data_IF_933425394624
#
_entry.id   IF_933425394624
#
_cell.length_a   1.000
_cell.length_b   1.000
_cell.length_c   1.000
_cell.angle_alpha   90.00
_cell.angle_beta   90.00
_cell.angle_gamma   90.00
#
_symmetry.space_group_name_H-M   'P 1'
#
loop_
_entity.id
_entity.type
_entity.pdbx_description
1 polymer ?
#
# COMPACT_ATOMS: atom_id res chain seq x y z
N UNK A 1 -15.27 -5.38 -0.73
CA UNK A 1 -14.64 -6.51 -0.52
C UNK A 1 -14.36 -7.45 -1.35
N UNK A 2 -13.69 -7.98 -2.17
CA UNK A 2 -13.90 -9.32 -3.28
C UNK A 2 -14.23 -10.55 -2.70
N UNK A 3 -15.29 -11.36 -2.76
CA UNK A 3 -15.96 -12.57 -2.26
C UNK A 3 -15.97 -13.27 -3.66
N UNK A 4 -15.82 -14.57 -2.59
CA UNK A 4 -16.16 -15.56 -3.50
C UNK A 4 -17.06 -16.78 -3.34
N UNK A 5 -18.04 -17.10 -4.04
CA UNK A 5 -19.09 -17.85 -3.70
C UNK A 5 -19.26 -19.49 -3.98
N UNK A 6 -19.42 -19.78 -3.48
CA UNK A 6 -19.39 -21.80 -3.80
C UNK A 6 -20.24 -22.12 -2.78
N UNK A 7 -21.42 -23.12 -3.69
CA UNK A 7 -22.30 -23.92 -2.94
C UNK A 7 -23.38 -23.70 -1.77
N UNK A 8 -23.81 -21.85 -1.55
CA UNK A 8 -23.77 -21.48 -0.59
C UNK A 8 -23.16 -20.83 0.54
N UNK A 9 -21.79 -20.95 0.35
CA UNK A 9 -20.88 -20.46 1.28
C UNK A 9 -20.03 -19.04 0.50
N UNK A 10 -19.23 -18.77 1.56
CA UNK A 10 -18.40 -17.79 1.08
C UNK A 10 -17.26 -17.60 1.72
N UNK A 11 -16.12 -17.29 0.78
CA UNK A 11 -14.47 -16.52 1.16
C UNK A 11 -14.64 -15.43 0.93
N UNK A 12 -13.53 -14.84 1.55
CA UNK A 12 -13.14 -13.11 1.21
C UNK A 12 -12.41 -13.40 0.35
N UNK A 13 -11.88 -12.25 -0.71
CA UNK A 13 -10.56 -12.77 -1.46
C UNK A 13 -9.41 -11.85 -0.99
N UNK A 14 -9.21 -12.11 0.02
CA UNK A 14 -8.49 -11.36 0.61
C UNK A 14 -7.00 -12.15 0.63
N UNK A 15 -7.92 -13.05 0.77
CA UNK A 15 -6.27 -14.64 1.23
C UNK A 15 -6.37 -15.49 -0.55
N UNK A 16 -5.74 -15.66 -1.11
CA UNK A 16 -5.83 -16.28 -2.26
C UNK A 16 -5.73 -18.01 -2.25
N UNK A 17 -4.54 -18.64 -0.84
CA UNK A 17 -4.81 -19.49 -0.38
C UNK A 17 -6.04 -20.29 -0.25
N UNK A 18 -6.83 -19.69 0.54
CA UNK A 18 -8.38 -19.78 1.04
C UNK A 18 -9.39 -19.34 0.42
N UNK A 19 -9.30 -18.50 -0.50
CA UNK A 19 -9.94 -19.02 -1.99
C UNK A 19 -9.53 -19.83 -2.83
N UNK A 20 -8.44 -20.28 -2.84
CA UNK A 20 -7.76 -21.80 -3.65
C UNK A 20 -8.35 -22.77 -3.13
N UNK A 21 -8.26 -23.08 -1.90
CA UNK A 21 -8.84 -24.21 -1.21
C UNK A 21 -10.25 -24.40 -1.19
N UNK A 22 -10.87 -23.22 -0.97
CA UNK A 22 -12.18 -22.80 -1.45
C UNK A 22 -13.36 -23.35 -2.17
N UNK A 23 -12.81 -23.04 -3.69
CA UNK A 23 -12.92 -23.82 -4.85
C UNK A 23 -12.74 -24.69 -5.22
N UNK A 24 -11.46 -25.59 -5.04
CA UNK A 24 -11.08 -26.77 -4.88
C UNK A 24 -9.91 -26.84 -6.26
N UNK A 25 -9.15 -25.37 -6.13
CA UNK A 25 -8.04 -25.17 -7.05
C UNK A 25 -6.59 -26.05 -5.87
N UNK A 26 -5.41 -26.04 -6.52
CA UNK A 26 -4.42 -26.25 -5.88
C UNK A 26 -3.90 -24.80 -5.85
N UNK A 27 -3.16 -24.54 -4.67
CA UNK A 27 -2.38 -23.25 -4.34
C UNK A 27 -1.65 -23.05 -4.98
N UNK A 28 -2.03 -21.89 -6.05
CA UNK A 28 -0.78 -21.19 -6.95
C UNK A 28 0.54 -21.30 -6.40
N UNK A 29 1.35 -21.33 -7.04
CA UNK A 29 3.08 -21.29 -6.31
C UNK A 29 3.62 -20.03 -6.30
N UNK A 30 2.25 -19.45 -5.60
CA UNK A 30 2.74 -17.81 -5.18
C UNK A 30 3.58 -17.98 -3.61
N UNK A 31 4.28 -17.71 -3.61
CA UNK A 31 5.06 -17.60 -2.27
C UNK A 31 5.51 -16.19 -2.15
N UNK A 32 4.69 -15.41 -0.81
CA UNK A 32 4.91 -14.53 -0.57
C UNK A 32 6.81 -14.14 0.22
N UNK A 33 6.89 -12.81 -0.35
CA UNK A 33 8.65 -12.59 0.37
C UNK A 33 8.65 -12.49 1.70
N UNK A 34 9.81 -13.09 2.02
CA UNK A 34 10.39 -12.92 3.16
C UNK A 34 10.32 -11.54 3.73
N UNK A 35 9.97 -11.33 5.48
CA UNK A 35 9.92 -9.95 5.59
C UNK A 35 11.21 -9.06 5.32
N UNK A 36 12.28 -9.34 5.56
CA UNK A 36 13.48 -8.86 4.84
C UNK A 36 13.54 -8.11 3.67
N UNK A 37 13.10 -8.96 2.63
CA UNK A 37 13.06 -8.28 1.36
C UNK A 37 11.64 -7.39 1.19
N UNK A 38 10.52 -7.57 2.19
CA UNK A 38 9.38 -6.56 2.38
C UNK A 38 10.13 -5.41 2.23
N UNK A 39 10.54 -4.83 3.44
CA UNK A 39 11.22 -3.83 4.11
C UNK A 39 12.06 -3.22 3.57
N UNK A 40 12.58 -3.72 2.36
CA UNK A 40 13.72 -3.37 1.19
C UNK A 40 12.55 -2.58 -0.10
N UNK A 41 11.82 -3.30 0.13
CA UNK A 41 11.07 -3.00 -1.53
C UNK A 41 9.95 -2.07 -0.84
N UNK A 42 9.39 -1.94 0.16
CA UNK A 42 8.60 -0.96 0.47
C UNK A 42 9.49 0.60 0.85
N UNK A 43 10.68 0.65 1.68
CA UNK A 43 11.06 1.82 1.60
C UNK A 43 11.06 2.30 0.38
N UNK A 44 11.76 1.51 -0.63
CA UNK A 44 12.27 1.82 -2.49
C UNK A 44 10.81 2.24 -3.06
N UNK A 45 10.04 1.53 -2.61
CA UNK A 45 8.34 2.00 -3.32
C UNK A 45 7.79 3.66 -2.70
N UNK A 46 8.24 3.69 -1.35
CA UNK A 46 7.66 5.24 -0.86
C UNK A 46 8.77 5.95 -0.81
N UNK A 47 10.16 5.88 -1.22
CA UNK A 47 11.14 6.81 -1.02
C UNK A 47 11.12 7.07 -3.06
N UNK A 48 10.88 6.18 -4.04
CA UNK A 48 9.93 6.78 -5.30
C UNK A 48 8.88 7.34 -5.42
N UNK A 49 7.77 7.42 -4.43
CA UNK A 49 6.46 8.03 -4.36
C UNK A 49 6.76 9.35 -3.81
N UNK A 50 7.70 9.56 -3.29
CA UNK A 50 8.34 11.10 -2.78
C UNK A 50 9.09 11.61 -3.73
N UNK A 51 10.17 11.12 -4.86
CA UNK A 51 10.61 11.74 -5.50
C UNK A 51 9.12 12.08 -6.75
N UNK A 52 8.62 11.35 -7.06
CA UNK A 52 7.16 11.72 -7.96
C UNK A 52 6.16 12.79 -7.52
N UNK A 53 6.24 12.59 -5.79
CA UNK A 53 4.93 13.98 -5.39
C UNK A 53 5.95 14.89 -5.80
N UNK A 54 7.27 14.98 -5.28
CA UNK A 54 7.98 16.66 -5.58
C UNK A 54 7.96 16.95 -6.92
N UNK A 55 7.64 16.30 -8.03
CA UNK A 55 7.29 16.43 -9.27
C UNK A 55 6.02 17.17 -10.04
N UNK A 56 5.37 17.18 -8.61
CA UNK A 56 3.58 17.22 -8.89
C UNK A 56 3.74 19.17 -8.87
N UNK A 57 3.18 19.80 -9.34
CA UNK A 57 2.54 20.79 -9.07
C UNK A 57 1.54 21.20 -7.85
N UNK A 58 1.76 22.32 -7.68
CA UNK A 58 0.22 21.95 -6.02
C UNK A 58 -0.81 22.27 -7.16
N UNK A 59 -1.17 23.54 -7.82
CA UNK A 59 -2.07 23.43 -8.65
C UNK A 59 -3.00 22.43 -9.46
N UNK A 60 -2.06 20.94 -9.18
CA UNK A 60 -3.04 20.15 -9.72
C UNK A 60 -3.17 18.81 -8.59
N UNK A 61 -2.33 18.96 -7.40
CA UNK A 61 -3.23 18.23 -6.12
C UNK A 61 -4.45 17.98 -5.94
N UNK A 62 -5.20 19.36 -6.11
CA UNK A 62 -6.74 18.93 -6.07
C UNK A 62 -7.37 18.19 -7.39
N UNK A 63 -6.61 18.15 -8.45
CA UNK A 63 -7.03 17.48 -9.92
C UNK A 63 -7.40 15.90 -9.31
N UNK A 64 -8.51 15.47 -9.90
CA UNK A 64 -8.58 13.77 -10.22
C UNK A 64 -7.98 12.89 -10.89
N UNK A 65 -7.40 12.10 -10.23
CA UNK A 65 -6.58 10.96 -10.57
C UNK A 65 -6.95 9.97 -12.09
N UNK A 66 -8.66 9.98 -11.64
CA UNK A 66 -9.03 9.28 -13.13
C UNK A 66 -10.43 9.75 -13.33
N UNK A 67 -11.07 10.25 -14.35
CA UNK A 67 -11.95 11.28 -14.40
C UNK A 67 -13.51 10.73 -13.64
N UNK A 68 -13.63 9.46 -13.45
CA UNK A 68 -15.12 8.67 -13.09
C UNK A 68 -14.54 8.95 -11.62
N UNK A 69 -13.84 9.18 -10.94
CA UNK A 69 -13.36 9.06 -9.90
C UNK A 69 -13.06 10.19 -8.89
N UNK A 70 -14.07 9.92 -7.53
CA UNK A 70 -13.95 11.38 -6.72
C UNK A 70 -12.30 11.14 -5.99
N UNK A 71 -11.63 11.03 -6.33
CA UNK A 71 -9.99 10.85 -5.55
C UNK A 71 -9.09 11.82 -6.55
N UNK A 72 -9.24 12.56 -5.33
CA UNK A 72 -7.65 13.93 -5.90
C UNK A 72 -6.48 12.87 -6.01
N UNK A 73 -5.27 14.09 -6.93
CA UNK A 73 -4.24 13.23 -6.59
C UNK A 73 -3.51 13.91 -5.51
N UNK A 74 -4.14 14.66 -4.56
CA UNK A 74 -3.35 14.77 -3.23
C UNK A 74 -4.10 13.35 -2.14
N UNK A 75 -4.93 13.42 -2.36
CA UNK A 75 -5.31 11.85 -1.56
C UNK A 75 -4.62 10.84 -2.24
N UNK A 76 -4.70 10.74 -3.07
CA UNK A 76 -3.82 9.32 -3.90
C UNK A 76 -2.40 9.45 -3.02
N UNK A 77 -1.66 10.59 -3.33
CA UNK A 77 -0.61 10.62 -2.75
C UNK A 77 -0.40 10.62 -1.21
N UNK A 78 -1.73 11.13 -0.54
CA UNK A 78 -1.60 11.05 0.92
C UNK A 78 -1.55 9.38 1.47
N UNK A 79 -2.45 8.59 0.42
CA UNK A 79 -2.98 7.28 0.75
C UNK A 79 -2.00 6.37 0.65
N UNK A 80 -1.41 6.42 -0.11
CA UNK A 80 0.25 5.44 -0.33
C UNK A 80 0.61 5.47 0.92
N UNK A 81 1.27 6.46 1.69
CA UNK A 81 1.73 6.52 2.93
C UNK A 81 1.04 5.77 4.44
N UNK A 82 -0.34 6.83 4.24
CA UNK A 82 -1.36 6.70 4.86
C UNK A 82 -1.88 5.38 5.26
N UNK A 83 -1.25 3.99 4.33
CA UNK A 83 -1.31 2.20 4.45
C UNK A 83 -0.70 2.06 5.11
N UNK A 84 0.88 2.92 4.96
CA UNK A 84 2.32 2.25 6.05
C UNK A 84 2.04 2.69 7.34
N UNK A 85 1.34 4.06 7.70
CA UNK A 85 0.83 4.77 8.90
C UNK A 85 0.35 3.41 9.74
N UNK A 86 -1.05 2.86 9.19
CA UNK A 86 -1.87 1.98 9.02
C UNK A 86 -1.71 0.78 9.69
N UNK A 87 -0.35 0.16 8.75
CA UNK A 87 -0.05 -0.85 9.29
C UNK A 87 0.99 -0.97 10.42
N UNK A 88 1.34 0.17 10.77
CA UNK A 88 2.31 0.88 11.79
C UNK A 88 1.76 0.74 13.62
N UNK A 89 0.52 1.44 13.31
CA UNK A 89 -0.88 1.69 14.44
C UNK A 89 -1.29 -0.22 14.38
N UNK A 90 -1.23 -1.05 14.09
CA UNK A 90 -1.64 -2.21 13.89
C UNK A 90 -0.62 -2.92 14.28
N UNK A 91 0.98 -2.71 13.81
CA UNK A 91 1.76 -3.68 14.25
C UNK A 91 2.88 -3.51 15.30
N UNK A 92 2.58 -1.82 16.00
CA UNK A 92 3.47 -1.42 17.27
C UNK A 92 2.22 -1.56 18.46
N UNK A 93 1.55 -0.85 17.92
CA UNK A 93 -0.02 0.43 18.62
C UNK A 93 -0.72 -0.88 19.03
N UNK A 94 -0.81 -2.45 18.76
CA UNK A 94 -1.64 -3.12 18.33
C UNK A 94 -3.74 -2.95 18.27
N UNK A 95 -3.49 -1.80 17.68
CA UNK A 95 -4.77 -0.99 16.75
C UNK A 95 -5.14 -2.21 16.11
N UNK A 96 -6.73 -2.32 15.68
CA UNK A 96 -6.98 -3.24 14.64
C UNK A 96 -7.43 -2.66 12.98
N UNK A 97 -6.16 -3.39 12.66
CA UNK A 97 -6.88 -2.75 10.80
C UNK A 97 -7.77 -2.90 10.37
N UNK A 98 -8.70 -1.55 10.08
CA UNK A 98 -9.83 -1.03 10.18
C UNK A 98 -9.91 -0.85 8.17
N UNK A 99 -10.70 -1.30 8.14
CA UNK A 99 -11.07 -0.72 6.07
C UNK A 99 -11.10 0.59 5.63
N UNK A 100 -11.23 1.64 6.82
CA UNK A 100 -11.47 2.91 6.78
C UNK A 100 -10.25 3.64 6.70
N UNK A 101 -9.40 3.07 7.66
CA UNK A 101 -7.93 3.78 8.35
C UNK A 101 -6.96 4.19 7.10
N UNK A 102 -6.77 3.48 6.34
CA UNK A 102 -5.88 3.93 5.08
C UNK A 102 -6.39 4.97 4.39
N UNK A 103 -7.66 5.16 3.96
CA UNK A 103 -8.38 6.06 3.23
C UNK A 103 -8.85 7.52 3.89
N UNK A 104 -8.79 7.87 4.70
CA UNK A 104 -9.04 8.79 5.48
C UNK A 104 -8.12 9.88 5.36
N UNK A 105 -8.08 11.12 4.57
CA UNK A 105 -7.08 12.76 4.91
C UNK A 105 -8.06 13.48 5.75
N UNK A 106 -7.71 13.16 7.15
CA UNK A 106 -8.08 14.38 8.33
C UNK A 106 -8.04 15.53 7.79
N UNK A 107 -8.80 16.60 7.78
CA UNK A 107 -8.80 18.02 7.38
C UNK A 107 -7.49 18.55 8.46
N UNK A 108 -7.61 18.04 9.32
CA UNK A 108 -6.86 18.63 10.47
C UNK A 108 -5.17 18.46 10.27
N UNK A 109 -4.62 17.36 9.23
CA UNK A 109 -3.49 17.36 9.03
C UNK A 109 -2.89 18.42 7.67
N UNK A 110 -3.70 19.55 7.34
CA UNK A 110 -3.11 20.71 6.89
C UNK A 110 -2.21 20.01 5.59
N UNK A 111 -2.22 19.32 5.12
CA UNK A 111 -1.52 18.69 3.73
C UNK A 111 -2.41 19.51 2.61
N UNK A 112 -1.15 20.48 2.40
CA UNK A 112 -2.05 21.46 1.36
C UNK A 112 -1.12 21.56 -0.03
N UNK A 113 0.52 21.12 -0.22
CA UNK A 113 1.24 21.17 -1.11
C UNK A 113 2.08 19.90 -1.30
N UNK A 114 2.75 19.96 -2.10
CA UNK A 114 3.74 18.85 -2.34
C UNK A 114 4.86 18.44 -1.62
N UNK A 115 5.18 19.70 -0.51
CA UNK A 115 6.32 19.44 0.21
C UNK A 115 5.38 18.93 1.70
N UNK A 116 4.44 19.13 1.81
CA UNK A 116 3.86 18.79 2.88
C UNK A 116 3.07 17.50 3.36
N UNK A 117 3.09 16.91 1.50
CA UNK A 117 3.39 15.17 1.38
C UNK A 117 4.26 14.70 1.81
N UNK A 118 6.10 15.04 1.18
CA UNK A 118 6.66 14.81 1.43
C UNK A 118 7.49 14.63 2.67
N UNK A 119 7.13 15.79 3.40
CA UNK A 119 7.41 15.37 4.67
C UNK A 119 6.53 14.94 5.55
N UNK A 120 5.37 14.83 5.40
CA UNK A 120 4.34 13.47 5.60
C UNK A 120 5.25 11.85 5.54
N UNK A 121 5.55 11.59 4.33
CA UNK A 121 6.44 10.37 3.82
C UNK A 121 7.47 9.99 4.57
N UNK A 122 8.45 11.46 4.60
CA UNK A 122 9.58 11.39 5.71
C UNK A 122 9.22 11.04 6.70
N UNK A 123 8.37 11.78 7.57
CA UNK A 123 8.21 10.62 9.22
C UNK A 123 7.64 9.09 8.38
N UNK A 124 6.69 8.91 7.79
CA UNK A 124 6.59 7.63 8.05
C UNK A 124 7.49 6.59 7.66
N UNK A 125 8.58 7.15 6.62
CA UNK A 125 9.59 6.00 6.30
C UNK A 125 10.15 5.83 7.45
N UNK A 126 10.78 7.00 8.80
CA UNK A 126 11.60 7.20 9.17
C UNK A 126 10.78 5.83 10.53
N UNK A 127 9.44 5.80 10.52
CA UNK A 127 8.89 5.34 11.73
C UNK A 127 8.75 3.91 10.80
N UNK A 128 8.37 3.39 9.80
CA UNK A 128 8.35 2.07 9.11
C UNK A 128 10.16 1.54 9.33
N UNK A 129 11.05 2.18 8.76
CA UNK A 129 12.64 1.93 9.38
C UNK A 129 12.81 1.59 10.88
N UNK A 130 12.65 2.50 11.46
CA UNK A 130 12.91 1.99 13.31
C UNK A 130 11.82 1.16 14.04
N UNK A 131 10.45 0.77 12.92
CA UNK A 131 9.80 -0.21 13.19
C UNK A 131 10.74 -1.53 13.00
N UNK A 132 11.33 -1.77 11.51
CA UNK A 132 11.90 -2.69 11.02
C UNK A 132 12.97 -2.62 12.36
N UNK A 133 14.17 -1.97 12.77
CA UNK A 133 15.48 -2.18 13.57
C UNK A 133 14.84 -2.54 14.38
N UNK A 134 13.84 -1.89 15.80
CA UNK A 134 13.75 -2.53 17.26
C UNK A 134 12.97 -3.94 16.96
N UNK A 135 12.18 -4.62 15.72
CA UNK A 135 11.30 -5.53 16.14
C UNK A 135 12.32 -6.86 16.34
N UNK A 136 12.13 -7.24 17.59
CA UNK A 136 12.62 -8.78 18.29
C UNK A 136 12.77 -9.69 16.83
N UNK A 137 10.86 -10.07 16.26
CA UNK A 137 10.92 -11.24 16.17
C UNK A 137 10.64 -10.63 14.62
N UNK A 138 11.38 -11.02 13.56
CA UNK A 138 11.73 -10.72 12.38
C UNK A 138 10.67 -11.81 11.31
N UNK A 139 10.21 -12.83 12.07
CA UNK A 139 9.35 -13.56 11.47
C UNK A 139 7.93 -12.79 10.85
N UNK A 140 7.97 -11.79 11.64
CA UNK A 140 6.38 -11.42 11.82
C UNK A 140 4.99 -12.74 11.34
N UNK A 141 5.68 -13.38 12.70
CA UNK A 141 3.87 -14.43 12.86
C UNK A 141 3.15 -14.01 13.79
N UNK A 142 3.22 -13.34 14.22
CA UNK A 142 2.24 -12.68 15.42
C UNK A 142 1.20 -12.42 15.10
N UNK A 143 -0.02 -12.52 15.35
CA UNK A 143 -1.15 -12.52 15.10
C UNK A 143 -1.92 -11.10 15.40
N UNK A 144 -3.31 -10.51 13.84
CA UNK A 144 -2.88 -9.59 14.03
C UNK A 144 -4.62 -9.22 13.71
N UNK A 145 -5.15 -8.38 14.33
CA UNK A 145 -6.76 -7.64 13.96
C UNK A 145 -7.07 -7.16 12.83
N UNK A 146 -7.14 -7.69 11.89
CA UNK A 146 -8.07 -6.96 10.68
C UNK A 146 -9.38 -6.75 10.17
N UNK A 147 -10.14 -5.95 9.47
CA UNK A 147 -11.16 -6.10 9.18
C UNK A 147 -11.92 -7.10 7.94
N UNK A 148 -10.90 -7.94 7.33
CA UNK A 148 -10.97 -9.25 6.79
C UNK A 148 -10.96 -10.23 7.91
N UNK A 149 -10.36 -10.10 9.24
CA UNK A 149 -10.47 -11.41 10.08
C UNK A 149 -8.58 -11.26 10.68
N UNK A 150 -8.62 -12.48 11.04
CA UNK A 150 -6.99 -11.82 11.93
C UNK A 150 -6.67 -12.99 11.10
N UNK A 151 -5.27 -12.21 10.76
CA UNK A 151 -3.64 -12.94 10.04
C UNK A 151 -2.42 -12.68 10.65
N UNK A 152 -1.97 -13.42 10.48
CA UNK A 152 -0.23 -13.02 10.26
C UNK A 152 0.41 -11.46 10.46
N UNK A 153 0.78 -10.73 11.14
CA UNK A 153 1.46 -9.71 10.35
C UNK A 153 2.15 -9.25 9.43
N UNK A 154 2.52 -10.80 9.00
CA UNK A 154 3.69 -10.94 7.58
C UNK A 154 2.53 -10.82 6.52
N UNK A 155 1.48 -10.99 6.55
CA UNK A 155 0.06 -11.18 5.63
C UNK A 155 -0.17 -10.00 5.32
N UNK A 156 -0.20 -9.01 6.44
CA UNK A 156 -0.62 -7.74 6.73
C UNK A 156 0.87 -6.83 5.80
N UNK A 157 1.70 -6.97 6.26
CA UNK A 157 3.15 -6.37 6.10
C UNK A 157 3.08 -6.72 4.32
N UNK A 158 2.99 -7.73 3.54
CA UNK A 158 3.27 -7.83 1.94
C UNK A 158 1.60 -7.09 1.95
N UNK A 159 0.47 -7.25 2.43
CA UNK A 159 -0.56 -6.34 1.61
C UNK A 159 -0.58 -4.96 1.53
N UNK A 160 0.18 -4.04 3.11
CA UNK A 160 0.23 -2.94 2.53
C UNK A 160 1.60 -2.61 1.97
N UNK A 161 2.40 -3.36 1.86
CA UNK A 161 3.45 -2.93 0.77
C UNK A 161 3.12 -3.11 -0.88
N UNK A 162 2.48 -4.03 -1.09
CA UNK A 162 2.03 -4.24 -2.59
C UNK A 162 0.98 -2.93 -2.97
N UNK A 163 0.39 -2.89 -2.26
CA UNK A 163 -0.89 -1.94 -2.21
C UNK A 163 -0.36 -0.17 -2.25
N UNK A 164 0.69 -0.01 -1.39
CA UNK A 164 1.33 1.22 -1.49
C UNK A 164 2.60 1.57 -3.13
N UNK A 165 3.17 0.12 -3.79
CA UNK A 165 3.73 -0.15 -4.82
C UNK A 165 2.65 0.31 -6.07
N UNK A 166 1.18 -0.09 -5.82
CA UNK A 166 0.18 -0.22 -6.75
C UNK A 166 -0.43 1.34 -7.21
N UNK A 167 -0.39 2.38 -5.71
CA UNK A 167 -0.79 3.85 -5.85
C UNK A 167 0.66 4.13 -6.76
N UNK A 168 1.72 3.85 -6.04
CA UNK A 168 2.78 4.28 -6.60
C UNK A 168 3.23 4.15 -8.09
N UNK A 169 2.77 3.38 -8.60
CA UNK A 169 2.43 2.97 -9.95
C UNK A 169 1.35 3.86 -10.87
N UNK A 170 0.25 4.23 -10.02
CA UNK A 170 -0.63 4.78 -10.28
C UNK A 170 -0.35 6.28 -10.31
N UNK A 171 0.69 6.92 -9.61
CA UNK A 171 1.83 8.11 -9.47
C UNK A 171 2.16 8.49 -10.98
N UNK A 172 3.05 7.20 -11.12
CA UNK A 172 3.96 7.53 -12.36
C UNK A 172 3.22 7.72 -13.52
N UNK A 173 1.70 7.12 -13.87
CA UNK A 173 0.84 7.54 -14.79
C UNK A 173 0.08 8.69 -15.01
N UNK A 174 0.10 9.10 -13.50
CA UNK A 174 -0.41 10.57 -13.19
C UNK A 174 0.50 11.75 -13.58
N UNK A 175 1.51 11.30 -13.22
CA UNK A 175 2.30 12.47 -13.98
C UNK A 175 2.85 11.97 -15.52
N UNK A 176 3.15 10.88 -15.90
CA UNK A 176 3.20 10.66 -17.54
C UNK A 176 2.16 11.45 -18.47
N UNK A 177 0.57 11.44 -17.55
CA UNK A 177 -0.48 12.45 -17.88
C UNK A 177 -0.51 13.73 -18.13
N UNK A 178 0.22 14.39 -17.04
CA UNK A 178 0.11 15.67 -17.01
C UNK A 178 1.57 16.12 -17.61
N UNK A 179 2.22 15.50 -18.64
CA UNK A 179 3.33 15.45 -19.13
C UNK A 179 4.91 15.82 -18.59
N UNK A 180 4.66 15.11 -17.17
CA UNK A 180 6.05 14.93 -16.86
C UNK A 180 6.45 13.85 -16.74
N UNK A 181 7.86 13.75 -16.79
CA UNK A 181 8.85 11.89 -16.90
C UNK A 181 9.08 12.23 -15.54
N UNK A 182 8.32 11.05 -14.93
CA UNK A 182 8.67 10.44 -13.66
C UNK A 182 10.61 10.30 -13.77
N UNK A 183 10.95 11.01 -12.54
CA UNK A 183 12.26 11.00 -12.12
C UNK A 183 12.50 9.43 -11.11
N UNK A 184 13.74 9.02 -11.96
CA UNK A 184 13.99 7.30 -11.31
C UNK A 184 13.03 6.96 -11.04
N UNK A 185 12.34 6.34 -12.40
CA UNK A 185 11.33 5.22 -12.43
C UNK A 185 12.04 3.79 -11.82
N UNK A 186 10.79 3.50 -11.09
CA UNK A 186 10.71 2.37 -10.66
C UNK A 186 10.88 1.29 -11.34
N UNK A 187 11.68 0.03 -11.41
CA UNK A 187 12.07 -1.05 -12.32
C UNK A 187 10.76 -2.03 -11.92
N UNK A 188 10.59 -3.09 -13.41
CA UNK A 188 10.40 -3.94 -12.64
C UNK A 188 10.90 -5.44 -11.68
N UNK A 189 11.99 -4.68 -11.44
CA UNK A 189 13.10 -5.64 -10.23
C UNK A 189 12.62 -5.14 -9.06
N UNK A 190 12.44 -3.66 -8.47
CA UNK A 190 11.99 -2.83 -7.80
C UNK A 190 10.71 -3.54 -6.86
N UNK A 191 9.67 -3.98 -8.32
CA UNK A 191 8.31 -4.42 -7.80
C UNK A 191 8.19 -6.04 -8.52
N UNK A 192 9.25 -6.73 -8.25
CA UNK A 192 9.10 -8.30 -8.41
C UNK A 192 9.16 -9.06 -7.08
N UNK A 193 8.16 -10.27 -7.44
CA UNK A 193 7.94 -10.58 -6.31
C UNK A 193 6.50 -9.98 -5.27
N UNK A 194 6.17 -9.05 -5.89
CA UNK A 194 4.97 -8.73 -5.18
C UNK A 194 3.70 -8.84 -6.07
N UNK A 195 2.09 -9.57 -5.17
CA UNK A 195 1.11 -9.74 -6.05
C UNK A 195 0.64 -8.53 -6.78
N UNK A 196 0.97 -7.78 -7.16
CA UNK A 196 0.68 -6.70 -8.07
C UNK A 196 -0.68 -7.35 -9.25
N UNK A 197 -1.41 -6.62 -9.12
CA UNK A 197 -3.06 -6.37 -10.42
C UNK A 197 -2.01 -5.77 -11.54
N UNK A 198 -2.31 -7.13 -12.19
CA UNK A 198 -1.98 -6.23 -14.15
C UNK A 198 -2.68 -5.01 -14.85
N UNK A 199 -3.66 -4.76 -13.89
CA UNK A 199 -4.70 -3.44 -14.23
C UNK A 199 -3.95 -2.45 -13.30
N UNK A 200 -3.62 -1.11 -14.25
CA UNK A 200 -3.00 0.13 -13.39
C UNK A 200 -4.76 0.53 -12.35
N UNK A 201 -5.67 0.98 -13.23
CA UNK A 201 -6.68 1.28 -12.71
C UNK A 201 -8.04 -0.13 -12.58
N UNK A 202 -8.38 0.13 -11.09
CA UNK A 202 -9.87 -1.05 -11.04
C UNK A 202 -10.86 0.03 -10.57
#
# INVERSE_FOLDING_TARGET
MPTVFKDGKFVYGTNLKDVAKFIGLQATGYQALPPEKLIGKWVTVLTAAQRYIRQLPDERLAGRVIENRDRSIRHLSHHLFRVCEAFLETAVGGIKFESGAPGYLSPELAINTSDDLVRYGDNVIARLRRWWDDLADKSCQQKVETFFGTQTLHMLYERCTWHSAQHTRQLIAVLERLGIQPNGRLTAGDLAGLPLPQRLWE
#
